data_IF_257483126129
#
_entry.id   IF_257483126129
#
_cell.length_a   1.000
_cell.length_b   1.000
_cell.length_c   1.000
_cell.angle_alpha   90.00
_cell.angle_beta   90.00
_cell.angle_gamma   90.00
#
_symmetry.space_group_name_H-M   'P 1'
#
loop_
_entity.id
_entity.type
_entity.pdbx_description
1 polymer ?
#
# COMPACT_ATOMS: atom_id res chain seq x y z
N UNK A 1 18.65 17.55 -12.88
CA UNK A 1 18.38 16.32 -12.32
C UNK A 1 16.79 15.74 -11.87
N UNK A 2 16.18 14.70 -12.30
CA UNK A 2 14.49 14.61 -12.59
C UNK A 2 13.94 14.48 -13.70
N UNK A 3 14.32 14.18 -15.39
CA UNK A 3 13.90 13.60 -16.11
C UNK A 3 13.24 12.38 -15.58
N UNK A 4 12.57 12.37 -14.73
CA UNK A 4 11.63 11.23 -14.46
C UNK A 4 11.32 10.22 -15.69
N UNK A 5 11.33 8.87 -15.81
CA UNK A 5 11.06 8.19 -16.73
C UNK A 5 9.39 8.97 -17.50
N UNK A 6 9.28 8.88 -18.65
CA UNK A 6 8.29 9.75 -19.70
C UNK A 6 7.34 8.40 -19.61
N UNK A 7 7.54 7.52 -18.60
CA UNK A 7 5.92 5.89 -18.56
C UNK A 7 5.87 6.00 -17.18
N UNK A 8 6.16 6.96 -16.14
CA UNK A 8 6.04 6.42 -14.57
C UNK A 8 4.57 7.36 -14.51
N UNK A 9 4.11 5.67 -14.37
CA UNK A 9 2.98 5.83 -13.86
C UNK A 9 2.52 5.57 -12.37
N UNK A 10 2.63 6.20 -11.75
CA UNK A 10 2.39 6.50 -10.33
C UNK A 10 1.51 5.30 -9.77
N UNK A 11 0.22 5.15 -10.51
CA UNK A 11 -0.66 3.93 -9.98
C UNK A 11 -0.24 2.28 -10.40
N UNK A 12 0.50 2.52 -11.42
CA UNK A 12 0.64 0.73 -11.66
C UNK A 12 2.28 0.41 -11.16
N UNK A 13 3.18 1.22 -11.14
CA UNK A 13 4.38 1.01 -10.26
C UNK A 13 4.46 1.49 -9.25
N UNK A 14 3.62 2.24 -8.33
CA UNK A 14 3.27 2.06 -6.72
C UNK A 14 2.52 0.50 -6.49
N UNK A 15 1.88 -0.10 -7.20
CA UNK A 15 0.95 -1.01 -7.01
C UNK A 15 1.79 -2.30 -7.25
N UNK A 16 2.63 -2.30 -7.98
CA UNK A 16 3.51 -3.31 -8.20
C UNK A 16 5.05 -3.30 -7.52
N UNK A 17 5.08 -1.97 -7.10
CA UNK A 17 5.79 -2.35 -6.07
C UNK A 17 5.52 -2.79 -4.73
N UNK A 18 4.66 -2.39 -4.60
CA UNK A 18 3.44 -3.01 -3.12
C UNK A 18 3.30 -4.58 -3.16
N UNK A 19 3.14 -4.55 -4.40
CA UNK A 19 3.06 -6.55 -4.57
C UNK A 19 4.46 -7.27 -4.03
N UNK A 20 5.52 -6.70 -5.05
CA UNK A 20 7.06 -7.05 -4.63
C UNK A 20 7.26 -7.24 -2.99
N UNK A 21 7.32 -6.18 -2.87
CA UNK A 21 7.93 -5.82 -1.33
C UNK A 21 6.55 -6.77 -0.17
N UNK A 22 5.37 -6.36 -0.49
CA UNK A 22 4.66 -7.46 0.20
C UNK A 22 4.24 -6.49 1.67
N UNK A 23 2.90 -6.63 1.78
CA UNK A 23 2.02 -6.29 2.73
C UNK A 23 2.67 -6.10 4.04
N UNK A 24 3.12 -7.75 5.33
CA UNK A 24 3.74 -7.38 6.16
C UNK A 24 5.06 -6.78 6.02
N UNK A 25 5.98 -7.11 5.45
CA UNK A 25 7.00 -5.99 5.30
C UNK A 25 6.82 -4.42 5.57
N UNK A 26 5.82 -3.52 4.41
CA UNK A 26 5.78 -2.39 4.71
C UNK A 26 5.13 -2.29 5.90
N UNK A 27 4.15 -3.06 6.64
CA UNK A 27 3.73 -2.75 8.37
C UNK A 27 4.71 -2.91 9.27
N UNK A 28 5.92 -3.95 8.83
CA UNK A 28 6.42 -3.62 9.94
C UNK A 28 7.53 -2.45 9.87
N UNK A 29 7.76 -2.00 8.76
CA UNK A 29 8.56 -0.77 8.33
C UNK A 29 7.64 0.63 8.35
N UNK A 30 7.02 0.45 8.62
CA UNK A 30 5.63 1.93 8.70
C UNK A 30 4.86 1.49 9.47
N UNK A 31 5.08 2.04 11.01
CA UNK A 31 3.69 1.55 11.77
C UNK A 31 3.04 2.62 12.12
N UNK A 32 2.81 3.70 11.11
CA UNK A 32 1.73 4.44 11.09
C UNK A 32 0.92 3.71 10.36
N UNK A 33 1.03 3.56 9.10
CA UNK A 33 0.36 2.37 7.89
C UNK A 33 0.31 1.42 9.00
N UNK A 34 0.80 0.61 9.30
CA UNK A 34 0.19 -0.80 10.23
C UNK A 34 -1.24 -0.26 11.09
N UNK A 35 -0.86 1.05 11.67
CA UNK A 35 -1.99 1.91 12.45
C UNK A 35 -3.05 1.88 11.76
N UNK A 36 -2.90 2.35 10.85
CA UNK A 36 -3.99 2.89 9.81
C UNK A 36 -4.69 1.48 9.56
N UNK A 37 -3.92 -0.06 8.69
CA UNK A 37 -4.37 -1.12 8.47
C UNK A 37 -5.01 -2.05 9.49
N UNK A 38 -4.70 -1.24 11.25
CA UNK A 38 -5.24 -2.07 12.27
C UNK A 38 -6.67 -1.37 12.13
N UNK A 39 -7.06 -0.01 12.38
CA UNK A 39 -8.15 0.37 12.52
C UNK A 39 -9.05 0.00 11.48
N UNK A 40 -8.52 0.04 10.04
CA UNK A 40 -9.58 -0.53 8.82
C UNK A 40 -10.22 -1.91 9.43
N UNK A 41 -9.82 -3.13 9.97
CA UNK A 41 -9.75 -4.17 10.30
C UNK A 41 -10.72 -4.49 11.20
N UNK A 42 -10.51 -3.21 12.01
CA UNK A 42 -11.54 -3.13 12.89
C UNK A 42 -13.18 -2.33 12.84
N UNK A 43 -13.03 -2.09 11.59
CA UNK A 43 -14.38 -1.29 11.16
C UNK A 43 -15.15 -2.85 10.62
N UNK A 44 -16.70 -2.82 11.03
CA UNK A 44 -17.52 -3.78 10.85
C UNK A 44 -17.77 -3.68 9.47
N UNK A 45 -17.14 -5.11 8.49
CA UNK A 45 -17.62 -4.86 7.58
C UNK A 45 -18.81 -5.41 7.44
N UNK A 46 -19.57 -4.80 5.90
CA UNK A 46 -20.45 -4.85 4.94
C UNK A 46 -20.04 -6.14 4.54
N UNK A 47 -20.72 -7.22 5.27
CA UNK A 47 -20.93 -8.79 4.22
C UNK A 47 -21.49 -8.43 2.97
N UNK A 48 -20.95 -8.63 2.32
CA UNK A 48 -20.96 -8.50 0.92
C UNK A 48 -22.21 -9.66 0.75
N UNK A 49 -23.48 -10.08 0.24
CA UNK A 49 -24.05 -11.67 -0.21
C UNK A 49 -23.51 -11.88 -1.40
#
# INVERSE_FOLDING_TARGET
MLSLFHGYEKPLYGTLAAIEIGLDAIRQQCPLFDGWIKRLKALPGKERP
#
